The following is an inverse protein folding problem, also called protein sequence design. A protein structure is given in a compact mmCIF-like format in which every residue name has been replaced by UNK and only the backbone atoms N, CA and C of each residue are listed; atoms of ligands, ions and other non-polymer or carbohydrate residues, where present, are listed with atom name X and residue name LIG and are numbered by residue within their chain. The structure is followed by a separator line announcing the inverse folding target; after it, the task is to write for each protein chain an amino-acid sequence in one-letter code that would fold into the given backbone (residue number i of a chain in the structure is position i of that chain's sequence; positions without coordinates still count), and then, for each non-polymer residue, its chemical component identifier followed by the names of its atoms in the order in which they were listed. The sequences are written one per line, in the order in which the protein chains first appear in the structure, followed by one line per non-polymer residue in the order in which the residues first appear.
data_IF_221313146494
#
_entry.id   IF_221313146494
#
_cell.length_a   1.000
_cell.length_b   1.000
_cell.length_c   1.000
_cell.angle_alpha   90.00
_cell.angle_beta   90.00
_cell.angle_gamma   90.00
#
_symmetry.space_group_name_H-M   'P 1'
#
loop_
_entity.id
_entity.type
_entity.pdbx_description
1 polymer ?
#
# COMPACT_ATOMS: atom_id res chain seq x y z
N UNK A 1 -6.09 14.72 -10.12
CA UNK A 1 -5.61 15.69 -11.05
C UNK A 1 -3.84 15.61 -11.50
N UNK A 2 -3.20 15.04 -10.49
CA UNK A 2 -1.77 14.68 -11.31
C UNK A 2 -1.43 13.55 -12.12
N UNK A 3 -2.61 12.51 -11.66
CA UNK A 3 -2.36 11.36 -12.37
C UNK A 3 -3.05 11.48 -14.06
N UNK A 4 -4.35 11.75 -13.85
CA UNK A 4 -4.75 12.57 -15.22
C UNK A 4 -3.89 13.30 -16.24
N UNK A 5 -3.30 13.99 -15.23
CA UNK A 5 -2.21 14.96 -16.57
C UNK A 5 -1.08 14.37 -16.52
N UNK A 6 -0.53 13.03 -15.86
CA UNK A 6 0.37 12.41 -16.21
C UNK A 6 0.23 11.46 -17.51
N UNK A 7 -1.14 11.07 -17.31
CA UNK A 7 -1.49 9.95 -18.83
C UNK A 7 -2.01 10.40 -19.48
N UNK A 8 -2.59 11.89 -19.77
CA UNK A 8 -3.09 12.66 -21.01
C UNK A 8 -1.56 13.15 -21.26
N UNK A 9 0.10 13.57 -20.86
CA UNK A 9 0.80 13.49 -21.27
C UNK A 9 1.87 12.71 -22.11
N UNK A 10 1.53 11.15 -21.07
CA UNK A 10 2.23 9.92 -21.60
C UNK A 10 1.70 9.19 -22.90
N UNK A 11 0.68 10.07 -23.21
CA UNK A 11 0.06 9.46 -24.67
C UNK A 11 -0.14 8.00 -24.79
N UNK A 12 0.75 6.82 -25.76
CA UNK A 12 0.26 5.57 -26.10
C UNK A 12 1.52 5.34 -24.99
N UNK A 13 2.35 5.60 -23.97
CA UNK A 13 3.52 4.87 -23.13
C UNK A 13 2.62 4.28 -22.15
N UNK A 14 2.92 3.24 -21.41
CA UNK A 14 2.39 2.57 -19.75
C UNK A 14 2.81 3.65 -19.14
N UNK A 15 1.59 3.87 -18.73
CA UNK A 15 1.70 4.76 -17.35
C UNK A 15 1.34 3.38 -15.82
N UNK A 16 2.41 2.48 -14.88
CA UNK A 16 1.83 2.34 -13.73
C UNK A 16 2.28 3.18 -12.75
N UNK A 17 0.74 3.12 -11.89
CA UNK A 17 1.38 3.32 -10.64
C UNK A 17 0.36 2.74 -9.35
N UNK A 18 1.69 2.80 -8.44
CA UNK A 18 1.52 2.22 -7.19
C UNK A 18 0.06 2.10 -6.05
N UNK A 19 -0.49 3.20 -6.53
CA UNK A 19 -1.79 2.94 -5.67
C UNK A 19 -2.92 1.91 -6.92
N UNK A 20 -2.76 2.02 -8.14
CA UNK A 20 -3.57 1.43 -9.14
C UNK A 20 -3.38 -0.18 -8.87
N UNK A 21 -1.89 -0.41 -8.44
CA UNK A 21 -1.08 -1.73 -8.51
C UNK A 21 -1.53 -2.07 -6.75
N UNK A 22 -1.32 -1.62 -6.00
CA UNK A 22 -1.84 -2.28 -4.63
C UNK A 22 -3.55 -2.12 -4.56
N UNK A 23 -4.23 -1.61 -5.12
CA UNK A 23 -5.90 -2.01 -4.93
C UNK A 23 -6.35 -2.94 -5.61
N UNK A 24 -5.66 -3.08 -7.28
CA UNK A 24 -6.01 -4.15 -7.76
C UNK A 24 -5.34 -5.35 -6.70
N UNK A 25 -4.27 -6.02 -6.36
CA UNK A 25 -4.00 -6.81 -5.64
C UNK A 25 -4.60 -7.35 -4.28
N UNK A 26 -5.28 -5.72 -3.56
CA UNK A 26 -6.33 -5.94 -2.11
C UNK A 26 -7.92 -6.31 -2.93
N UNK A 27 -8.57 -5.42 -3.83
CA UNK A 27 -10.19 -5.29 -3.65
C UNK A 27 -10.76 -6.51 -4.56
N UNK A 28 -9.53 -7.32 -5.15
CA UNK A 28 -10.29 -8.43 -6.26
C UNK A 28 -9.92 -9.46 -5.68
N UNK A 29 -8.99 -9.68 -4.45
CA UNK A 29 -9.35 -10.81 -3.06
C UNK A 29 -9.73 -10.60 -1.76
N UNK A 30 -10.05 -9.18 -1.34
CA UNK A 30 -10.37 -9.51 -0.30
C UNK A 30 -11.83 -7.99 -0.11
N UNK A 31 -12.12 -8.77 1.00
CA UNK A 31 -13.14 -7.77 1.75
C UNK A 31 -13.02 -6.40 2.76
N UNK A 32 -12.14 -7.18 3.45
CA UNK A 32 -11.96 -6.08 4.51
C UNK A 32 -9.99 -5.87 3.99
N UNK A 33 -9.75 -4.59 4.16
CA UNK A 33 -8.89 -4.26 3.65
C UNK A 33 -8.47 -2.97 4.41
N UNK A 34 -7.51 -3.32 5.26
CA UNK A 34 -6.36 -2.33 5.96
C UNK A 34 -5.58 -1.54 4.68
N UNK A 35 -5.76 -0.45 5.27
CA UNK A 35 -4.44 0.71 4.34
C UNK A 35 -3.70 1.43 5.48
N UNK A 36 -2.34 1.60 5.66
CA UNK A 36 -1.40 2.26 6.49
C UNK A 36 -0.77 2.98 5.54
N UNK A 37 -0.79 4.42 5.87
CA UNK A 37 -0.20 5.28 4.70
C UNK A 37 0.46 6.72 5.31
N UNK A 38 0.97 7.72 4.73
CA UNK A 38 1.09 8.85 5.23
C UNK A 38 -0.10 9.80 5.67
N UNK A 39 -0.39 10.58 6.40
CA UNK A 39 -1.14 11.82 7.18
C UNK A 39 -2.15 12.44 5.34
N UNK A 40 -1.07 12.72 4.57
CA UNK A 40 -1.30 12.84 3.26
C UNK A 40 -1.79 12.18 2.23
N UNK A 41 -1.50 10.53 2.35
CA UNK A 41 -2.19 9.73 1.25
C UNK A 41 -3.60 9.40 1.88
N UNK A 42 -3.69 9.55 3.13
CA UNK A 42 -5.06 8.88 3.95
C UNK A 42 -5.95 9.96 3.63
N UNK A 43 -5.31 11.63 3.72
CA UNK A 43 -6.76 12.40 3.93
C UNK A 43 -6.64 12.55 1.82
N UNK A 44 -6.21 12.64 1.75
CA UNK A 44 -6.54 12.48 0.15
C UNK A 44 -7.49 11.37 -0.21
N UNK A 45 -7.95 10.20 -0.01
CA UNK A 45 -8.79 9.46 -0.17
C UNK A 45 -8.66 8.10 -1.17
N UNK A 46 -7.34 8.11 -1.76
CA UNK A 46 -6.91 7.76 -2.91
C UNK A 46 -7.38 6.36 -3.16
N UNK A 47 -6.74 5.79 -1.80
CA UNK A 47 -6.77 3.76 -1.86
C UNK A 47 -8.13 3.84 -1.53
N UNK A 48 -9.47 4.08 -0.81
CA UNK A 48 -10.67 3.89 -0.28
C UNK A 48 -11.55 3.91 -2.08
N UNK A 49 -11.29 5.26 -2.46
CA UNK A 49 -11.76 5.55 -4.00
C UNK A 49 -11.32 4.57 -4.99
N UNK A 50 -10.54 4.43 -5.09
CA UNK A 50 -9.80 3.40 -5.82
C UNK A 50 -10.54 1.89 -5.97
N UNK A 51 -10.20 1.40 -4.69
CA UNK A 51 -11.04 -0.13 -3.86
C UNK A 51 -12.32 0.15 -4.70
N UNK A 52 -13.00 0.78 -3.94
CA UNK A 52 -14.37 1.16 -3.83
C UNK A 52 -14.79 0.58 -5.85
N UNK A 53 -14.57 1.78 -6.32
CA UNK A 53 -14.66 1.37 -7.93
C UNK A 53 -14.08 -0.54 -8.94
N UNK A 54 -12.83 -0.84 -8.11
CA UNK A 54 -12.69 -2.46 -8.64
C UNK A 54 -14.11 -3.39 -7.34
N UNK A 55 -14.36 -3.03 -6.19
CA UNK A 55 -14.82 -3.63 -5.38
C UNK A 55 -15.57 -2.64 -4.60
N UNK A 56 -16.78 -2.44 -4.68
CA UNK A 56 -17.76 -1.47 -4.21
C UNK A 56 -18.61 -1.95 -2.92
N UNK A 57 -18.24 -3.15 -2.40
CA UNK A 57 -18.97 -3.50 -1.37
C UNK A 57 -17.56 -4.25 -0.32
N UNK A 58 -16.66 -3.79 -0.78
CA UNK A 58 -15.33 -3.87 0.13
C UNK A 58 -15.40 -2.86 1.64
N UNK A 59 -15.01 -3.34 2.47
CA UNK A 59 -14.76 -2.54 4.19
C UNK A 59 -13.34 -2.26 4.37
N UNK A 60 -12.76 -0.60 3.84
CA UNK A 60 -11.42 0.15 3.86
C UNK A 60 -11.45 0.53 4.81
N UNK A 61 -10.51 -0.06 5.65
CA UNK A 61 -10.17 1.10 7.05
C UNK A 61 -8.70 1.28 7.09
N UNK A 62 -8.61 2.55 6.78
CA UNK A 62 -7.62 3.27 6.23
C UNK A 62 -7.00 4.07 7.41
N UNK A 63 -5.52 3.84 7.98
CA UNK A 63 -4.90 4.55 9.57
C UNK A 63 -3.34 5.48 8.79
N UNK A 64 -3.37 6.73 9.31
CA UNK A 64 -2.36 7.46 8.88
C UNK A 64 -0.92 6.96 10.28
N UNK A 65 -0.33 6.55 9.68
CA UNK A 65 0.80 6.72 10.28
C UNK A 65 2.10 7.84 10.04
N UNK A 66 2.01 8.40 10.91
CA UNK A 66 2.57 10.13 10.77
C UNK A 66 4.62 9.45 10.68
N UNK A 67 4.78 8.78 12.21
CA UNK A 67 6.26 8.84 12.89
C UNK A 67 6.74 7.60 11.94
N UNK A 68 5.92 6.80 11.19
CA UNK A 68 6.63 5.84 10.14
C UNK A 68 7.62 6.24 9.18
N UNK A 69 7.27 7.38 8.59
CA UNK A 69 8.66 8.04 7.49
C UNK A 69 9.52 8.67 8.72
N UNK A 70 9.75 9.69 9.37
CA UNK A 70 10.85 10.12 10.39
C UNK A 70 11.79 8.43 10.60
N UNK A 71 11.04 8.14 11.68
CA UNK A 71 11.90 6.47 12.33
C UNK A 71 12.58 5.89 11.13
N UNK A 72 12.30 5.95 9.65
CA UNK A 72 12.76 4.84 8.87
C UNK A 72 14.05 5.61 8.62
N UNK A 73 13.86 7.09 8.45
CA UNK A 73 14.73 8.16 7.63
C UNK A 73 15.64 7.63 8.93
N UNK A 74 15.67 8.07 9.91
CA UNK A 74 16.74 7.80 11.14
C UNK A 74 17.25 6.80 11.65
N UNK A 75 16.93 5.73 10.93
CA UNK A 75 17.48 4.51 11.06
C UNK A 75 17.08 3.53 12.29
N UNK A 76 15.83 3.73 12.72
CA UNK A 76 15.05 3.31 13.69
C UNK A 76 14.51 1.65 13.07
N UNK A 77 14.79 1.39 12.32
CA UNK A 77 14.58 0.25 11.80
C UNK A 77 14.03 -1.01 12.63
N UNK A 78 15.00 -1.67 13.65
CA UNK A 78 15.05 -2.38 14.20
C UNK A 78 14.98 -1.86 15.66
N UNK A 79 14.68 -0.55 16.22
CA UNK A 79 14.75 0.30 17.11
C UNK A 79 13.39 -0.07 18.16
N UNK A 80 13.58 -0.57 19.23
CA UNK A 80 12.18 -0.92 20.17
C UNK A 80 11.42 0.36 20.18
N UNK A 81 11.13 1.71 19.96
CA UNK A 81 10.16 2.79 20.01
C UNK A 81 9.65 2.31 18.40
N UNK A 82 10.15 1.71 17.53
CA UNK A 82 9.40 1.39 16.46
C UNK A 82 7.93 0.77 16.48
N UNK A 83 8.58 -0.53 17.63
CA UNK A 83 7.64 -1.76 17.60
C UNK A 83 5.97 -1.08 18.45
N UNK A 84 6.90 0.10 19.53
CA UNK A 84 5.81 0.64 20.26
C UNK A 84 4.51 1.35 19.36
N UNK A 85 5.45 2.24 18.87
CA UNK A 85 4.99 3.31 17.70
C UNK A 85 3.74 1.95 16.56
N UNK A 86 4.52 1.42 15.92
CA UNK A 86 4.07 0.29 15.22
C UNK A 86 2.60 -0.29 16.04
N UNK A 87 2.72 -0.63 17.28
CA UNK A 87 1.43 -1.30 18.01
C UNK A 87 0.43 -0.21 18.22
N UNK A 88 0.87 0.72 18.12
CA UNK A 88 -0.49 1.97 18.25
C UNK A 88 -1.04 2.44 17.30
N UNK A 89 -0.29 1.98 16.19
CA UNK A 89 -0.97 2.47 14.77
C UNK A 89 -2.08 1.25 14.10
N UNK A 90 -1.25 -0.05 14.60
CA UNK A 90 -1.82 -1.32 13.91
C UNK A 90 -3.11 -2.01 14.73
N UNK A 91 -2.87 -1.76 15.90
CA UNK A 91 -3.99 -2.31 16.81
C UNK A 91 -5.49 -1.41 16.30
N UNK A 92 -5.87 -0.76 15.94
CA UNK A 92 -7.30 0.04 15.42
C UNK A 92 -7.53 -0.78 14.04
N UNK A 93 -6.69 -0.87 13.05
CA UNK A 93 -6.94 -1.68 12.05
C UNK A 93 -6.97 -3.78 12.32
N UNK A 94 -6.30 -4.09 13.28
CA UNK A 94 -6.27 -5.22 13.26
C UNK A 94 -7.56 -5.78 14.49
N UNK A 95 -8.19 -4.77 15.38
CA UNK A 95 -9.84 -4.74 15.61
C UNK A 95 -10.58 -4.80 14.70
N UNK A 96 -10.45 -4.11 13.85
CA UNK A 96 -11.26 -4.38 12.38
C UNK A 96 -11.33 -5.84 11.64
N UNK A 97 -10.57 -6.77 12.18
CA UNK A 97 -10.74 -8.03 10.93
C UNK A 97 -9.92 -7.83 10.00
N UNK A 98 -9.08 -7.13 9.71
CA UNK A 98 -8.88 -6.84 8.33
C UNK A 98 -8.25 -8.51 7.50
N UNK A 99 -8.26 -8.70 6.37
CA UNK A 99 -7.70 -9.64 5.50
C UNK A 99 -6.64 -9.27 5.14
N UNK A 100 -6.42 -8.30 4.54
CA UNK A 100 -5.09 -7.96 4.62
C UNK A 100 -4.39 -6.45 4.51
N UNK A 101 -3.34 -6.00 4.64
CA UNK A 101 -3.14 -4.87 5.23
C UNK A 101 -2.20 -4.32 3.90
N UNK A 102 -2.60 -2.82 3.07
CA UNK A 102 -1.74 -2.61 2.21
C UNK A 102 -1.02 -1.04 2.62
N UNK A 103 0.80 -1.38 2.32
CA UNK A 103 1.69 -0.34 2.82
C UNK A 103 1.85 0.88 1.39
N UNK A 104 0.29 1.92 1.77
CA UNK A 104 0.25 3.34 0.92
C UNK A 104 1.60 3.83 1.25
N UNK A 105 2.70 3.67 1.61
CA UNK A 105 3.95 4.37 1.33
C UNK A 105 5.22 3.55 1.77
N UNK A 106 6.06 4.59 0.34
CA UNK A 106 7.55 3.66 -0.02
C UNK A 106 8.07 3.23 0.77
N UNK A 107 8.24 3.88 1.84
CA UNK A 107 9.52 3.44 3.20
C UNK A 107 8.57 2.40 4.13
N UNK A 108 7.54 2.00 4.15
CA UNK A 108 6.90 0.41 4.65
C UNK A 108 7.38 -1.05 4.62
N UNK A 109 7.50 -0.81 3.36
CA UNK A 109 8.29 -2.12 2.98
C UNK A 109 9.70 -2.24 3.90
N UNK A 110 9.95 -1.34 4.15
CA UNK A 110 11.62 -1.50 5.45
C UNK A 110 11.30 -1.98 6.49
N UNK A 111 9.94 -1.47 6.96
CA UNK A 111 9.64 -1.73 8.65
C UNK A 111 8.86 -2.89 8.46
N UNK A 112 8.55 -3.82 7.12
CA UNK A 112 7.50 -4.98 6.75
C UNK A 112 7.90 -6.13 7.72
N UNK A 113 8.90 -6.38 8.47
CA UNK A 113 8.82 -7.26 9.24
C UNK A 113 8.47 -6.82 10.59
N UNK A 114 8.81 -5.69 11.39
CA UNK A 114 8.05 -5.64 12.71
C UNK A 114 6.38 -4.99 12.33
N UNK A 115 6.02 -4.85 11.17
CA UNK A 115 4.24 -4.64 11.27
C UNK A 115 4.09 -6.40 11.11
N UNK A 116 4.63 -7.29 9.82
CA UNK A 116 4.31 -8.63 9.99
C UNK A 116 3.85 -9.53 11.39
N UNK A 117 5.11 -8.91 12.45
CA UNK A 117 4.84 -9.15 13.61
C UNK A 117 3.94 -8.78 14.53
N UNK A 118 3.60 -8.16 14.08
CA UNK A 118 2.44 -6.86 15.29
C UNK A 118 1.27 -7.63 14.20
N UNK A 119 0.94 -7.56 12.69
CA UNK A 119 -0.49 -7.84 12.64
C UNK A 119 -0.63 -9.80 12.50
N UNK A 120 0.58 -10.17 13.02
CA UNK A 120 -0.08 -11.92 12.74
C UNK A 120 0.19 -12.27 11.01
N UNK A 121 0.32 -13.52 10.92
CA UNK A 121 0.24 -14.29 10.02
C UNK A 121 -1.32 -14.61 9.00
N UNK A 122 -2.10 -13.99 9.69
CA UNK A 122 -3.71 -13.93 9.20
C UNK A 122 -3.93 -13.34 8.60
N UNK A 123 -2.89 -11.80 8.92
CA UNK A 123 -3.56 -10.44 7.64
C UNK A 123 -2.37 -10.62 6.54
N UNK A 124 -2.85 -10.61 5.03
CA UNK A 124 -1.51 -10.80 4.19
C UNK A 124 -1.51 -9.28 3.86
N UNK A 125 0.22 -9.03 3.79
CA UNK A 125 0.68 -7.76 3.66
C UNK A 125 0.43 -7.33 1.86
N UNK A 126 0.08 -6.53 1.23
CA UNK A 126 0.32 -6.05 0.08
C UNK A 126 1.15 -5.22 -0.45
N UNK A 127 2.50 -5.23 -0.48
CA UNK A 127 3.30 -4.32 -1.12
C UNK A 127 2.92 -3.34 -2.53
N UNK A 128 2.62 -2.50 -2.68
CA UNK A 128 2.13 -2.02 -3.85
C UNK A 128 3.24 -2.04 -4.87
N UNK A 129 4.31 -1.98 -4.61
CA UNK A 129 5.62 -1.84 -5.23
C UNK A 129 6.00 -3.70 -5.70
N UNK A 130 5.81 -4.31 -4.99
CA UNK A 130 5.70 -5.66 -6.06
C UNK A 130 4.98 -5.93 -6.97
N UNK A 131 3.65 -5.29 -6.77
CA UNK A 131 2.37 -5.49 -7.73
C UNK A 131 2.58 -4.69 -8.79
N UNK A 132 3.07 -3.58 -8.75
CA UNK A 132 3.63 -2.43 -9.97
C UNK A 132 4.77 -3.41 -10.41
N UNK A 133 6.40 -3.74 -10.18
CA UNK A 133 7.20 -4.85 -11.11
C UNK A 133 6.86 -5.44 -11.58
N UNK A 134 5.68 -6.61 -11.01
CA UNK A 134 5.10 -7.42 -11.72
C UNK A 134 4.70 -7.18 -12.94
N UNK A 135 3.79 -6.33 -12.82
CA UNK A 135 3.03 -5.68 -14.09
C UNK A 135 3.66 -5.07 -14.86
N UNK A 136 4.80 -4.01 -14.20
CA UNK A 136 5.87 -3.69 -15.44
C UNK A 136 6.58 -4.95 -16.33
N UNK A 137 6.50 -6.09 -15.52
CA UNK A 137 7.65 -6.98 -16.04
C UNK A 137 6.94 -7.59 -17.23
N UNK A 138 5.36 -7.73 -16.96
CA UNK A 138 4.30 -8.13 -17.67
C UNK A 138 4.22 -7.60 -19.43
N UNK A 139 4.30 -6.14 -19.05
CA UNK A 139 3.97 -5.53 -20.19
C UNK A 139 5.29 -5.68 -20.91
N UNK A 140 6.40 -5.62 -20.31
CA UNK A 140 7.93 -5.59 -21.66
C UNK A 140 8.13 -6.74 -22.03
N UNK A 141 7.74 -8.10 -21.28
CA UNK A 141 7.81 -9.50 -22.12
C UNK A 141 6.80 -9.15 -22.96
N UNK A 142 5.81 -8.67 -23.06
CA UNK A 142 4.79 -9.05 -24.05
C UNK A 142 4.96 -7.88 -25.38
N UNK A 143 5.70 -6.83 -25.25
CA UNK A 143 6.20 -5.67 -25.94
C UNK A 143 7.82 -6.62 -26.20
N UNK A 144 8.01 -7.39 -25.86
CA UNK A 144 9.74 -8.00 -25.98
C UNK A 144 10.53 -6.99 -25.82
N UNK A 145 10.34 -5.96 -25.10
CA UNK A 145 11.11 -5.17 -24.70
C UNK A 145 12.32 -5.54 -23.39
N UNK A 146 11.96 -6.98 -23.00
CA UNK A 146 12.88 -7.41 -21.46
C UNK A 146 13.89 -7.82 -22.21
N UNK A 147 15.07 -6.93 -21.63
CA UNK A 147 16.56 -7.57 -22.03
C UNK A 147 17.43 -8.64 -20.51
#
# INVERSE_FOLDING_TARGET
MAKDTVLQLAGNIPVIDVITAGTQASATLYQRIGVIATPATINSQAYPRAIHQINPAAQVYAQACALFVPMVEEGFIEHPALELVAREYLQPIIKKNVECLVLGCTHYPLISKTIAKIIGPQIKIIDPAITACEELSNILRANNTLN
#
